data_IF_495870061553
#
_entry.id   IF_495870061553
#
_cell.length_a   1.000
_cell.length_b   1.000
_cell.length_c   1.000
_cell.angle_alpha   90.00
_cell.angle_beta   90.00
_cell.angle_gamma   90.00
#
_symmetry.space_group_name_H-M   'P 1'
#
loop_
_entity.id
_entity.type
_entity.pdbx_description
1 polymer ?
#
# COMPACT_ATOMS: atom_id res chain seq x y z
N UNK A 1 -39.16 -16.27 -21.32
CA UNK A 1 -38.04 -15.72 -19.25
C UNK A 1 -36.28 -16.50 -20.32
N UNK A 2 -35.89 -15.12 -20.31
CA UNK A 2 -34.70 -15.72 -20.97
C UNK A 2 -33.96 -14.58 -19.90
N UNK A 3 -33.53 -14.43 -18.87
CA UNK A 3 -32.52 -13.96 -18.05
C UNK A 3 -31.43 -14.46 -17.43
N UNK A 4 -31.61 -15.68 -17.09
CA UNK A 4 -30.48 -15.86 -16.11
C UNK A 4 -29.59 -17.24 -16.61
N UNK A 5 -29.32 -17.25 -17.94
CA UNK A 5 -28.22 -18.29 -18.13
C UNK A 5 -26.92 -17.75 -17.65
N UNK A 6 -26.30 -18.84 -17.56
CA UNK A 6 -25.24 -19.21 -16.67
C UNK A 6 -23.94 -18.00 -16.68
N UNK A 7 -24.51 -18.22 -18.54
CA UNK A 7 -23.03 -17.22 -19.01
C UNK A 7 -23.11 -16.13 -18.95
N UNK A 8 -24.57 -15.33 -18.67
CA UNK A 8 -24.73 -13.92 -18.11
C UNK A 8 -24.15 -13.71 -16.65
N UNK A 9 -24.49 -14.82 -15.90
CA UNK A 9 -23.68 -14.23 -14.46
C UNK A 9 -22.18 -14.44 -15.00
N UNK A 10 -21.66 -15.32 -15.72
CA UNK A 10 -20.08 -15.53 -15.46
C UNK A 10 -19.60 -14.23 -16.08
N UNK A 11 -20.22 -13.79 -17.04
CA UNK A 11 -20.07 -12.55 -17.86
C UNK A 11 -20.19 -11.09 -16.70
N UNK A 12 -21.05 -11.10 -16.36
CA UNK A 12 -21.30 -9.74 -14.84
C UNK A 12 -20.14 -10.29 -14.15
N UNK A 13 -19.56 -11.73 -13.45
CA UNK A 13 -18.81 -11.26 -12.36
C UNK A 13 -17.58 -11.28 -13.27
N UNK A 14 -17.18 -11.76 -14.32
CA UNK A 14 -15.61 -11.10 -15.36
C UNK A 14 -15.47 -9.95 -15.32
N UNK A 15 -16.62 -9.37 -15.80
CA UNK A 15 -16.87 -7.57 -15.93
C UNK A 15 -16.23 -6.89 -14.48
N UNK A 16 -17.13 -7.22 -13.18
CA UNK A 16 -16.30 -6.53 -12.12
C UNK A 16 -15.29 -7.16 -11.67
N UNK A 17 -14.62 -8.30 -11.89
CA UNK A 17 -13.29 -8.54 -12.08
C UNK A 17 -12.10 -7.75 -12.59
N UNK A 18 -12.66 -8.04 -13.68
CA UNK A 18 -11.94 -6.98 -14.66
C UNK A 18 -11.77 -5.54 -14.29
N UNK A 19 -12.71 -4.83 -13.65
CA UNK A 19 -12.87 -3.20 -13.54
C UNK A 19 -11.89 -3.54 -12.18
N UNK A 20 -12.21 -4.58 -11.31
CA UNK A 20 -11.81 -4.11 -9.78
C UNK A 20 -9.96 -4.61 -10.47
N UNK A 21 -9.69 -5.13 -11.20
CA UNK A 21 -8.28 -5.76 -11.79
C UNK A 21 -7.68 -4.23 -12.46
N UNK A 22 -8.48 -3.53 -13.34
CA UNK A 22 -7.90 -2.31 -14.15
C UNK A 22 -8.16 -1.05 -12.96
N UNK A 23 -9.26 -1.15 -12.04
CA UNK A 23 -8.83 0.13 -10.85
C UNK A 23 -7.38 0.03 -10.18
N UNK A 24 -6.70 -1.52 -9.51
CA UNK A 24 -5.57 -1.78 -9.23
C UNK A 24 -4.24 -1.27 -10.42
N UNK A 25 -4.59 -1.76 -11.53
CA UNK A 25 -3.07 -1.81 -12.31
C UNK A 25 -3.25 -0.08 -12.50
N UNK A 26 -4.24 1.01 -12.66
CA UNK A 26 -4.50 2.10 -12.56
C UNK A 26 -3.25 2.72 -11.45
N UNK A 27 -3.68 2.35 -10.55
CA UNK A 27 -3.17 2.87 -8.95
C UNK A 27 -1.51 2.48 -9.22
N UNK A 28 -1.27 1.30 -9.18
CA UNK A 28 -0.07 0.78 -9.41
C UNK A 28 1.12 1.45 -10.48
N UNK A 29 0.42 1.87 -11.90
CA UNK A 29 0.98 2.28 -12.57
C UNK A 29 1.04 3.89 -12.20
N UNK A 30 0.13 4.59 -11.39
CA UNK A 30 0.43 5.69 -11.07
C UNK A 30 1.50 6.17 -9.57
N UNK A 31 1.88 4.90 -9.13
CA UNK A 31 3.14 4.68 -7.73
C UNK A 31 3.91 4.72 -8.50
N UNK A 32 4.06 4.02 -9.88
CA UNK A 32 5.51 3.77 -10.64
C UNK A 32 5.94 5.51 -11.25
N UNK A 33 5.01 5.59 -11.71
CA UNK A 33 5.11 6.90 -12.23
C UNK A 33 5.91 8.34 -11.04
N UNK A 34 4.49 8.17 -10.22
CA UNK A 34 5.58 9.17 -8.38
C UNK A 34 7.46 8.58 -8.43
N UNK A 35 7.20 7.81 -8.03
CA UNK A 35 8.51 6.64 -7.75
C UNK A 35 9.33 7.22 -8.53
N UNK A 36 9.36 7.11 -10.27
CA UNK A 36 10.13 7.23 -11.10
C UNK A 36 10.40 8.69 -11.07
N UNK A 37 10.21 9.68 -10.54
CA UNK A 37 10.93 11.00 -10.55
C UNK A 37 11.97 11.22 -9.40
N UNK A 38 12.34 10.40 -8.90
CA UNK A 38 12.96 10.33 -8.17
C UNK A 38 14.66 9.34 -9.21
N UNK A 39 14.56 9.08 -10.14
CA UNK A 39 14.95 8.30 -10.89
C UNK A 39 14.16 6.92 -11.91
N UNK A 40 15.28 7.03 -12.66
CA UNK A 40 14.18 6.18 -14.01
C UNK A 40 14.91 4.25 -13.32
N UNK A 41 16.04 4.40 -12.64
CA UNK A 41 16.74 2.83 -12.26
C UNK A 41 16.46 2.30 -11.45
N UNK A 42 15.66 1.28 -11.53
CA UNK A 42 15.17 0.57 -9.65
C UNK A 42 16.50 -0.15 -8.90
N UNK A 43 17.76 0.44 -9.41
CA UNK A 43 19.03 -0.23 -8.92
C UNK A 43 19.22 0.83 -7.63
N UNK A 44 18.96 1.80 -8.31
CA UNK A 44 19.48 3.19 -7.08
C UNK A 44 18.09 4.12 -6.93
N UNK A 45 17.04 3.62 -7.16
CA UNK A 45 15.49 4.30 -6.29
C UNK A 45 14.97 2.93 -6.03
N UNK A 46 14.67 2.95 -4.40
CA UNK A 46 14.47 1.54 -3.70
C UNK A 46 12.96 1.63 -3.90
N UNK A 47 12.19 3.22 -3.92
CA UNK A 47 11.17 3.42 -3.88
C UNK A 47 10.12 3.01 -5.27
N UNK A 48 11.04 3.38 -5.89
CA UNK A 48 10.79 3.01 -7.92
C UNK A 48 10.94 0.99 -7.53
N UNK A 49 11.91 0.76 -7.07
CA UNK A 49 11.60 -1.07 -6.84
C UNK A 49 10.91 -1.48 -5.92
N UNK A 50 10.61 -0.85 -5.45
CA UNK A 50 9.21 -1.65 -4.59
C UNK A 50 7.76 -1.42 -5.13
N UNK A 51 7.50 0.22 -5.76
CA UNK A 51 6.59 0.02 -6.09
C UNK A 51 6.37 -0.90 -7.79
N UNK A 52 7.50 -1.24 -8.48
CA UNK A 52 7.89 -2.53 -9.34
C UNK A 52 7.30 -3.67 -8.80
N UNK A 53 8.03 -4.04 -7.74
CA UNK A 53 7.43 -5.13 -7.45
C UNK A 53 5.94 -5.34 -6.81
N UNK A 54 5.55 -4.34 -5.69
CA UNK A 54 4.14 -4.34 -5.51
C UNK A 54 3.02 -4.90 -7.19
N UNK A 55 3.62 -4.13 -8.49
CA UNK A 55 2.55 -4.12 -9.53
C UNK A 55 2.72 -5.47 -10.52
N UNK A 56 3.99 -6.04 -10.13
CA UNK A 56 4.85 -7.75 -10.69
C UNK A 56 3.79 -8.57 -9.79
N UNK A 57 3.92 -8.18 -8.56
CA UNK A 57 3.12 -8.93 -7.34
C UNK A 57 1.62 -9.21 -7.64
N UNK A 58 0.62 -8.06 -8.30
CA UNK A 58 -0.38 -7.86 -8.84
C UNK A 58 -0.60 -7.96 -10.48
N UNK A 59 0.44 -8.68 -10.88
CA UNK A 59 0.16 -9.26 -12.64
C UNK A 59 0.18 -7.89 -13.59
N UNK A 60 0.53 -7.11 -12.98
CA UNK A 60 0.68 -5.71 -14.00
C UNK A 60 1.48 -6.28 -15.15
N UNK A 61 1.12 -6.07 -16.42
CA UNK A 61 1.98 -6.50 -17.45
C UNK A 61 3.59 -5.49 -17.77
N UNK A 62 4.78 -6.03 -18.11
CA UNK A 62 6.17 -5.35 -17.84
C UNK A 62 6.03 -3.91 -18.77
N UNK A 63 5.24 -4.11 -20.20
CA UNK A 63 5.13 -3.07 -21.28
C UNK A 63 4.22 -1.65 -20.04
N UNK A 64 3.27 -2.21 -19.51
CA UNK A 64 2.77 -1.20 -18.73
C UNK A 64 3.75 -0.38 -17.50
N UNK A 65 4.55 -1.39 -17.03
CA UNK A 65 5.07 -0.89 -16.18
C UNK A 65 6.20 -0.32 -16.43
N UNK A 66 7.06 -0.36 -17.99
CA UNK A 66 7.67 0.43 -18.52
C UNK A 66 7.30 1.82 -18.98
N UNK A 67 6.28 1.33 -19.53
CA UNK A 67 5.72 2.52 -19.73
C UNK A 67 5.58 3.91 -18.76
N UNK A 68 5.27 3.24 -17.40
CA UNK A 68 4.91 4.40 -16.27
C UNK A 68 6.37 4.72 -16.07
N UNK A 69 7.36 3.74 -16.04
CA UNK A 69 8.71 4.65 -15.79
C UNK A 69 9.13 5.36 -16.62
N UNK A 70 9.14 5.01 -17.70
CA UNK A 70 9.48 6.24 -19.10
C UNK A 70 8.64 7.06 -19.21
N UNK A 71 7.38 7.46 -18.62
CA UNK A 71 6.37 8.52 -18.31
C UNK A 71 6.74 9.03 -16.66
N UNK A 72 7.12 8.49 -15.93
CA UNK A 72 7.66 9.85 -14.87
C UNK A 72 8.94 10.12 -14.51
N UNK A 73 9.87 9.21 -15.19
CA UNK A 73 10.94 9.88 -15.63
C UNK A 73 11.09 11.10 -16.38
N UNK A 74 10.01 11.13 -17.17
CA UNK A 74 9.99 12.85 -18.22
C UNK A 74 9.98 12.16 -19.65
N UNK A 75 10.85 11.22 -19.58
CA UNK A 75 11.10 10.42 -21.20
C UNK A 75 9.77 10.32 -21.75
N UNK A 76 8.43 10.06 -21.24
CA UNK A 76 7.29 10.08 -21.99
C UNK A 76 6.56 11.46 -22.79
N UNK A 77 7.36 12.56 -22.37
CA UNK A 77 6.16 13.64 -22.78
C UNK A 77 5.02 13.89 -22.41
N UNK A 78 5.03 14.63 -20.93
CA UNK A 78 4.01 15.31 -20.13
C UNK A 78 2.95 14.58 -19.29
N UNK A 79 2.76 14.60 -18.32
CA UNK A 79 1.76 14.14 -17.35
C UNK A 79 2.11 13.32 -16.09
N UNK A 80 3.98 12.90 -15.74
CA UNK A 80 4.21 12.55 -14.56
C UNK A 80 4.11 13.92 -13.69
N UNK A 81 4.02 15.44 -13.85
CA UNK A 81 4.12 16.36 -12.94
C UNK A 81 2.51 15.92 -12.56
N UNK A 82 1.79 15.98 -13.02
CA UNK A 82 -0.02 16.19 -12.74
C UNK A 82 -0.23 15.34 -11.54
N UNK A 83 0.35 14.30 -11.11
CA UNK A 83 0.09 13.45 -10.15
C UNK A 83 0.36 14.21 -8.50
N UNK A 84 -0.13 14.32 -7.96
CA UNK A 84 0.43 14.93 -6.56
C UNK A 84 0.10 13.25 -5.02
N UNK A 85 1.02 13.28 -4.51
CA UNK A 85 0.57 12.36 -3.22
C UNK A 85 -0.55 13.26 -1.72
N UNK A 86 -1.52 13.52 -1.92
CA UNK A 86 -2.07 14.21 -1.16
C UNK A 86 -3.25 13.36 0.09
N UNK A 87 -3.12 13.73 1.49
CA UNK A 87 -3.20 13.19 2.42
C UNK A 87 -4.83 13.50 2.70
N UNK A 88 -5.62 13.27 3.25
CA UNK A 88 -7.05 13.54 3.81
C UNK A 88 -7.43 13.16 4.92
N UNK A 89 -8.31 13.65 5.59
CA UNK A 89 -8.49 13.22 6.91
C UNK A 89 -10.03 13.23 7.11
N UNK A 90 -10.91 12.70 8.39
CA UNK A 90 -12.17 12.58 8.40
C UNK A 90 -12.06 11.36 9.79
N UNK A 91 -13.87 11.52 9.69
CA UNK A 91 -14.82 10.40 10.77
C UNK A 91 -15.53 10.06 9.80
N UNK A 92 -15.75 8.58 10.17
CA UNK A 92 -16.87 7.53 9.87
C UNK A 92 -17.70 7.82 11.24
N UNK A 93 -18.81 7.09 10.61
CA UNK A 93 -19.90 6.38 11.32
C UNK A 93 -19.17 6.20 13.18
N UNK A 94 -19.86 6.68 13.71
CA UNK A 94 -19.62 5.73 15.38
C UNK A 94 -17.95 6.48 15.90
N UNK A 95 -17.97 7.36 14.85
CA UNK A 95 -16.90 9.01 15.45
C UNK A 95 -14.91 8.22 14.65
N UNK A 96 -14.98 6.73 14.34
CA UNK A 96 -13.81 6.18 13.66
C UNK A 96 -13.23 7.20 12.65
N UNK A 97 -11.93 7.21 13.34
CA UNK A 97 -10.69 8.30 12.51
C UNK A 97 -10.21 7.07 10.96
N UNK A 98 -10.27 8.44 10.21
CA UNK A 98 -9.79 7.60 8.57
C UNK A 98 -8.83 8.16 8.03
N UNK A 99 -7.97 7.88 8.00
CA UNK A 99 -6.58 8.41 6.76
C UNK A 99 -6.89 7.84 5.53
N UNK A 100 -6.43 8.91 4.69
CA UNK A 100 -6.85 8.65 3.10
C UNK A 100 -5.77 8.89 2.29
N UNK A 101 -4.85 7.93 1.79
CA UNK A 101 -3.58 8.29 0.89
C UNK A 101 -3.93 8.57 -0.58
N UNK A 102 -4.06 9.43 -1.05
CA UNK A 102 -4.53 9.70 -2.84
C UNK A 102 -3.28 10.50 -3.09
N UNK A 103 -3.35 9.76 -4.64
CA UNK A 103 -2.52 10.14 -5.82
C UNK A 103 -3.54 10.63 -6.74
N UNK A 104 -3.50 12.18 -6.81
CA UNK A 104 -4.48 12.56 -7.60
C UNK A 104 -3.67 13.88 -8.30
N UNK A 105 -4.13 14.28 -9.88
CA UNK A 105 -3.93 15.30 -10.44
C UNK A 105 -5.15 16.19 -10.13
N UNK A 106 -5.78 16.51 -9.58
CA UNK A 106 -6.72 17.53 -8.75
C UNK A 106 -7.59 17.09 -7.75
N UNK A 107 -6.24 18.39 -6.49
CA UNK A 107 -6.75 18.20 -5.12
C UNK A 107 -8.66 18.30 -5.09
N UNK A 108 -9.05 19.53 -6.03
CA UNK A 108 -10.23 19.66 -5.69
C UNK A 108 -11.40 19.02 -6.24
N UNK A 109 -11.04 18.15 -7.21
CA UNK A 109 -12.18 17.02 -7.57
C UNK A 109 -11.76 15.84 -6.24
N UNK A 110 -10.93 15.55 -5.79
CA UNK A 110 -10.74 14.66 -5.09
C UNK A 110 -10.93 14.88 -3.51
N UNK A 111 -11.07 15.97 -3.42
CA UNK A 111 -11.48 16.75 -2.03
C UNK A 111 -13.10 16.46 -2.16
N UNK A 112 -13.67 17.40 -3.21
CA UNK A 112 -15.11 17.12 -3.60
C UNK A 112 -15.48 15.57 -3.51
N UNK A 113 -15.05 14.57 -4.10
CA UNK A 113 -15.62 13.05 -4.04
C UNK A 113 -15.24 12.80 -3.00
N UNK A 114 -14.62 12.99 -2.13
CA UNK A 114 -14.37 11.99 -0.38
C UNK A 114 -15.01 12.88 0.31
N UNK A 115 -15.77 14.48 0.01
CA UNK A 115 -16.75 15.00 0.92
C UNK A 115 -17.73 14.32 0.97
N UNK A 116 -18.11 14.33 -0.68
CA UNK A 116 -19.56 13.50 -1.40
C UNK A 116 -19.96 12.00 -0.41
N UNK A 117 -18.19 11.42 -0.41
CA UNK A 117 -18.50 9.67 0.34
C UNK A 117 -18.59 9.99 1.51
N UNK A 118 -17.65 10.64 2.42
CA UNK A 118 -17.93 10.95 3.71
C UNK A 118 -19.53 10.54 4.42
N UNK A 119 -20.21 12.08 3.15
CA UNK A 119 -21.44 12.59 3.82
C UNK A 119 -22.30 11.34 3.62
N UNK A 120 -21.97 11.01 2.31
CA UNK A 120 -23.64 9.54 1.60
C UNK A 120 -23.27 8.72 3.04
N UNK A 121 -22.15 8.08 3.67
CA UNK A 121 -22.10 7.46 4.92
C UNK A 121 -21.93 7.38 5.98
N UNK A 122 -22.75 8.83 6.40
CA UNK A 122 -22.91 9.05 7.99
C UNK A 122 -21.70 9.57 8.71
N UNK A 123 -20.42 10.13 7.67
CA UNK A 123 -19.47 10.38 8.25
C UNK A 123 -19.05 12.08 7.68
N UNK A 124 -17.18 12.32 7.80
CA UNK A 124 -17.16 13.70 7.90
C UNK A 124 -15.78 13.79 7.02
N UNK A 125 -15.45 14.40 6.12
CA UNK A 125 -14.27 14.86 5.79
C UNK A 125 -14.14 16.17 6.81
N UNK A 126 -12.89 15.94 7.33
CA UNK A 126 -12.62 17.06 8.27
C UNK A 126 -10.85 17.65 7.44
N UNK A 127 -10.25 18.59 8.53
CA UNK A 127 -9.37 19.53 8.09
C UNK A 127 -7.76 18.47 7.94
N UNK A 128 -6.98 18.76 7.62
CA UNK A 128 -5.48 18.08 7.76
C UNK A 128 -5.35 18.29 9.25
N UNK A 129 -4.95 17.16 9.79
CA UNK A 129 -4.19 17.22 11.50
C UNK A 129 -5.32 16.61 12.19
N UNK A 130 -6.62 16.69 11.81
CA UNK A 130 -7.91 16.07 12.58
C UNK A 130 -7.53 14.81 12.97
N UNK A 131 -7.06 13.80 12.78
CA UNK A 131 -6.90 12.49 12.69
C UNK A 131 -5.58 12.03 12.66
N UNK A 132 -4.75 12.97 11.89
CA UNK A 132 -3.49 12.25 11.88
C UNK A 132 -2.74 11.65 12.45
N UNK A 133 -2.82 12.37 13.67
CA UNK A 133 -1.92 12.27 15.63
C UNK A 133 -2.39 10.41 16.01
N UNK A 134 -3.20 10.19 15.52
CA UNK A 134 -4.20 8.78 16.01
C UNK A 134 -3.30 7.73 15.13
N UNK A 135 -2.11 8.12 14.23
CA UNK A 135 -1.51 7.25 13.30
C UNK A 135 -0.25 6.97 13.66
N UNK A 136 0.28 5.95 13.51
CA UNK A 136 1.99 6.41 13.35
C UNK A 136 2.57 6.14 11.80
N UNK A 137 3.45 6.62 11.27
CA UNK A 137 3.66 6.08 9.82
C UNK A 137 4.75 5.01 9.52
N UNK A 138 4.77 3.84 9.69
CA UNK A 138 5.85 2.50 10.21
C UNK A 138 6.38 2.38 8.93
N UNK A 139 7.45 0.95 8.66
CA UNK A 139 7.54 -0.03 7.83
C UNK A 139 6.88 -1.08 8.10
N UNK A 140 6.47 -1.50 7.13
CA UNK A 140 5.96 -3.35 7.35
C UNK A 140 6.29 -4.22 6.66
N UNK A 141 6.94 -5.22 6.88
CA UNK A 141 7.05 -6.26 6.04
C UNK A 141 6.71 -7.44 6.12
N UNK A 142 6.24 -7.95 5.14
CA UNK A 142 5.23 -9.12 4.73
C UNK A 142 6.34 -10.26 4.86
N UNK A 143 6.16 -11.29 5.89
CA UNK A 143 6.75 -12.73 5.61
C UNK A 143 5.72 -13.37 5.46
N UNK A 144 6.17 -14.50 4.84
CA UNK A 144 5.16 -15.62 3.98
C UNK A 144 5.45 -17.18 4.50
N UNK A 145 5.01 -17.55 5.72
CA UNK A 145 5.60 -18.60 6.31
C UNK A 145 4.24 -19.43 7.08
N UNK A 146 3.80 -20.25 6.86
CA UNK A 146 2.62 -20.83 7.84
C UNK A 146 3.40 -21.20 9.25
N UNK A 147 3.09 -21.16 10.32
CA UNK A 147 3.15 -22.34 11.47
C UNK A 147 4.39 -21.64 11.70
N UNK A 148 4.54 -20.08 11.37
CA UNK A 148 5.92 -19.70 11.84
C UNK A 148 5.88 -19.30 13.67
N UNK A 149 6.60 -20.13 14.50
CA UNK A 149 6.89 -19.85 15.76
C UNK A 149 7.15 -18.54 16.18
N UNK A 150 6.90 -17.78 17.18
CA UNK A 150 6.90 -16.68 17.99
C UNK A 150 8.40 -16.90 18.61
N UNK A 151 8.96 -18.21 19.31
CA UNK A 151 9.83 -17.66 19.61
C UNK A 151 10.83 -17.70 18.75
N UNK A 152 11.01 -18.38 17.70
CA UNK A 152 12.07 -18.31 16.33
C UNK A 152 11.73 -16.66 15.71
N UNK A 153 10.80 -15.79 15.88
CA UNK A 153 10.62 -14.91 15.13
C UNK A 153 11.21 -13.76 15.81
N UNK A 154 11.02 -13.87 17.20
CA UNK A 154 12.14 -13.25 18.25
C UNK A 154 13.16 -13.27 18.42
N UNK A 155 13.88 -14.45 18.01
CA UNK A 155 15.32 -14.71 18.36
C UNK A 155 15.69 -14.33 17.17
N UNK A 156 15.43 -14.44 15.81
CA UNK A 156 15.65 -13.99 14.57
C UNK A 156 15.63 -12.23 14.18
N UNK A 157 14.53 -11.46 15.29
CA UNK A 157 14.52 -10.57 15.23
C UNK A 157 15.69 -9.44 16.42
N UNK A 158 15.56 -10.12 17.34
CA UNK A 158 16.97 -10.22 18.36
C UNK A 158 18.22 -10.50 17.66
N UNK A 159 18.58 -11.13 17.06
CA UNK A 159 20.15 -11.45 16.40
C UNK A 159 20.39 -10.19 15.34
N UNK A 160 18.67 -10.19 14.51
CA UNK A 160 19.12 -8.43 13.34
C UNK A 160 19.28 -7.70 14.41
N UNK A 161 18.88 -7.19 15.24
CA UNK A 161 19.26 -5.81 15.85
C UNK A 161 20.79 -6.09 16.68
N UNK A 162 21.10 -7.08 17.48
CA UNK A 162 22.49 -7.09 17.74
C UNK A 162 23.56 -7.41 17.25
N UNK A 163 23.34 -7.59 15.46
CA UNK A 163 24.33 -7.71 14.65
C UNK A 163 24.24 -5.67 13.69
N UNK A 164 23.38 -5.07 14.48
CA UNK A 164 23.31 -3.60 13.62
C UNK A 164 22.17 -3.38 12.98
N UNK A 165 21.73 -4.31 12.76
CA UNK A 165 20.14 -4.60 11.57
C UNK A 165 19.53 -3.40 12.88
N UNK A 166 18.19 -2.68 12.19
CA UNK A 166 17.32 -2.29 12.51
C UNK A 166 16.59 -3.00 13.42
N UNK A 167 16.22 -2.20 14.31
CA UNK A 167 14.82 -2.79 15.77
C UNK A 167 13.75 -3.12 15.50
N UNK A 168 13.23 -3.90 15.11
CA UNK A 168 11.60 -4.11 15.21
C UNK A 168 10.86 -3.40 16.06
N UNK A 169 9.74 -2.52 15.32
CA UNK A 169 8.72 -1.88 16.87
C UNK A 169 8.14 -2.70 16.58
N UNK A 170 7.36 -4.17 16.35
CA UNK A 170 6.29 -5.05 16.74
C UNK A 170 6.38 -5.95 15.78
N UNK A 171 5.63 -6.84 15.83
CA UNK A 171 4.67 -7.77 14.79
C UNK A 171 3.64 -8.47 15.27
N UNK A 172 2.67 -9.13 14.09
CA UNK A 172 1.48 -9.79 14.30
C UNK A 172 1.87 -10.57 13.54
N UNK A 173 1.56 -11.78 13.97
CA UNK A 173 1.39 -13.16 13.77
C UNK A 173 -0.50 -14.11 12.90
N UNK A 174 -0.24 -14.59 12.06
CA UNK A 174 -0.83 -14.94 11.25
C UNK A 174 -1.38 -16.13 10.82
N UNK A 175 -1.93 -17.05 10.42
CA UNK A 175 -2.17 -18.61 9.68
C UNK A 175 -0.72 -18.55 8.04
N UNK A 176 -1.13 -17.27 8.13
CA UNK A 176 -0.15 -17.03 6.57
C UNK A 176 1.10 -16.89 6.72
N UNK A 177 2.00 -16.58 8.20
CA UNK A 177 2.71 -16.02 8.29
C UNK A 177 2.94 -14.42 9.32
N UNK A 178 4.20 -13.45 8.93
CA UNK A 178 4.23 -12.46 10.45
C UNK A 178 4.10 -11.04 9.41
N UNK A 179 3.51 -10.35 9.84
CA UNK A 179 4.12 -8.81 9.74
C UNK A 179 4.80 -8.28 10.40
N UNK A 180 6.27 -7.86 10.34
CA UNK A 180 7.40 -7.24 11.33
C UNK A 180 7.32 -5.36 11.16
N UNK A 181 6.96 -5.40 11.69
CA UNK A 181 6.68 -3.31 11.73
C UNK A 181 7.93 -2.40 12.45
N UNK A 182 8.86 -1.80 11.55
CA UNK A 182 9.94 -0.66 12.40
C UNK A 182 9.80 0.46 11.81
N UNK A 183 10.78 1.78 12.09
CA UNK A 183 10.70 2.65 11.88
C UNK A 183 10.18 2.90 10.33
N UNK A 184 9.77 4.15 10.31
CA UNK A 184 9.28 4.53 8.38
C UNK A 184 11.05 4.50 7.76
N UNK A 185 11.99 5.35 8.51
CA UNK A 185 13.30 4.95 7.73
C UNK A 185 13.58 4.14 7.54
N UNK A 186 13.21 2.95 7.88
CA UNK A 186 14.07 1.76 7.75
C UNK A 186 13.42 0.27 7.09
N UNK A 187 13.03 0.66 5.99
CA UNK A 187 11.99 0.17 5.54
C UNK A 187 12.72 -0.79 4.67
N UNK A 188 13.97 -0.72 3.67
CA UNK A 188 14.73 -1.39 3.14
C UNK A 188 15.79 -2.10 3.71
N UNK A 189 16.46 -1.26 5.02
CA UNK A 189 17.38 -1.91 5.86
C UNK A 189 16.21 -3.34 6.84
N UNK A 190 14.91 -2.98 7.18
CA UNK A 190 14.56 -4.26 7.60
C UNK A 190 14.20 -5.83 6.88
N UNK A 191 13.37 -4.91 5.45
CA UNK A 191 13.69 -5.92 4.28
C UNK A 191 14.85 -6.80 4.06
N UNK A 192 15.81 -6.18 4.24
CA UNK A 192 17.02 -6.84 3.59
C UNK A 192 17.89 -8.00 4.76
N UNK A 193 17.51 -7.17 6.12
CA UNK A 193 18.00 -7.87 6.99
C UNK A 193 17.24 -9.10 7.41
N UNK A 194 16.04 -9.04 7.16
CA UNK A 194 14.94 -10.57 7.25
C UNK A 194 15.14 -11.30 6.08
N UNK A 195 15.83 -10.94 4.80
CA UNK A 195 15.87 -11.84 4.14
C UNK A 195 17.30 -12.70 4.56
N UNK A 196 18.16 -11.52 5.01
CA UNK A 196 19.55 -12.24 5.19
C UNK A 196 20.00 -13.43 6.70
N UNK A 197 18.87 -13.02 7.35
CA UNK A 197 17.96 -14.08 8.24
C UNK A 197 17.55 -15.82 7.35
N UNK A 198 17.18 -15.35 6.11
CA UNK A 198 16.39 -16.35 5.55
C UNK A 198 15.25 -16.32 5.59
N UNK A 199 14.11 -15.18 5.99
CA UNK A 199 12.56 -15.31 5.83
C UNK A 199 12.49 -15.13 4.49
N UNK A 200 11.41 -15.84 4.36
CA UNK A 200 10.57 -15.59 2.74
C UNK A 200 9.32 -14.35 3.23
N UNK A 201 10.65 -13.42 2.73
CA UNK A 201 9.44 -11.90 2.52
C UNK A 201 8.83 -11.77 1.26
N UNK A 202 7.49 -11.65 1.51
CA UNK A 202 6.80 -11.27 0.69
C UNK A 202 6.69 -10.06 -0.03
N UNK A 203 6.33 -8.87 0.95
CA UNK A 203 5.99 -7.30 0.61
C UNK A 203 6.60 -7.05 1.55
N UNK A 204 6.84 -5.48 1.23
CA UNK A 204 7.28 -4.75 1.87
C UNK A 204 6.75 -3.25 1.59
N UNK A 205 6.02 -2.40 2.63
CA UNK A 205 5.58 -0.99 2.37
C UNK A 205 5.93 -0.04 3.72
N UNK A 206 5.77 1.28 3.11
CA UNK A 206 4.83 1.95 4.41
C UNK A 206 3.84 1.99 4.43
N UNK A 207 3.07 1.96 6.19
CA UNK A 207 1.45 2.07 6.49
C UNK A 207 1.51 3.12 7.53
N UNK A 208 0.29 3.55 7.58
CA UNK A 208 -0.04 4.05 8.52
C UNK A 208 -0.84 3.21 9.91
N UNK A 209 -0.50 2.93 10.45
CA UNK A 209 -1.00 2.23 11.79
C UNK A 209 -1.51 2.72 13.09
N UNK A 210 -3.06 2.84 13.42
CA UNK A 210 -3.50 2.95 14.10
C UNK A 210 -3.08 2.92 15.79
N UNK A 211 -2.89 3.80 16.29
CA UNK A 211 -1.79 3.76 17.51
C UNK A 211 -3.39 3.24 18.45
N UNK A 212 -4.54 3.40 18.59
CA UNK A 212 -5.45 2.81 18.91
C UNK A 212 -6.63 2.25 18.14
N UNK A 213 -7.07 0.56 17.54
CA UNK A 213 -7.26 0.08 16.58
C UNK A 213 -8.98 0.15 17.40
N UNK A 214 -9.67 0.29 16.32
CA UNK A 214 -10.93 0.56 17.03
C UNK A 214 -11.85 -0.93 16.03
N UNK A 215 -12.54 -1.76 16.37
CA UNK A 215 -13.45 -2.89 16.09
C UNK A 215 -14.85 -2.32 16.18
N UNK A 216 -15.38 -2.91 14.59
CA UNK A 216 -16.91 -2.44 14.60
C UNK A 216 -17.52 -3.57 14.40
N UNK A 217 -18.78 -3.50 14.77
CA UNK A 217 -19.68 -4.09 15.02
C UNK A 217 -20.20 -4.45 13.87
N UNK A 218 -20.61 -5.38 13.30
CA UNK A 218 -21.15 -5.98 12.11
C UNK A 218 -22.32 -5.38 11.39
#
# INVERSE_FOLDING_TARGET
MAGHSRWAQIKRTKAVVDARRGAVFTRLGREIMVAARGGADPAGNFQLRTAIEKAKAARVPNANIERAIAKGSGQGGGGADAFEEVRYEGYGPGGVAILIESLTDNRNRTAAELRLAFSKNGGNLGETGCVGYLFDHRSVVRLEQAGLEEDALLEGLLALEAGGGPAALGYEIDDEGAEVIGAFEQLEALQDGLRRLGWPVRSWEHRWIAQTPCRLDE
#
